data_IF_420198009704
#
_entry.id   IF_420198009704
#
_cell.length_a   1.000
_cell.length_b   1.000
_cell.length_c   1.000
_cell.angle_alpha   90.00
_cell.angle_beta   90.00
_cell.angle_gamma   90.00
#
_symmetry.space_group_name_H-M   'P 1'
#
loop_
_entity.id
_entity.type
_entity.pdbx_description
1 polymer ?
#
# COMPACT_ATOMS: atom_id res chain seq x y z
N UNK A 1 -31.02 -28.08 57.91
CA UNK A 1 -29.90 -28.99 57.14
C UNK A 1 -30.12 -27.86 55.92
N UNK A 2 -30.05 -26.57 55.62
CA UNK A 2 -30.05 -25.93 54.20
C UNK A 2 -28.96 -25.18 53.94
N UNK A 3 -28.04 -24.40 55.17
CA UNK A 3 -27.09 -23.63 54.94
C UNK A 3 -25.77 -24.36 54.50
N UNK A 4 -25.58 -25.78 54.85
CA UNK A 4 -24.16 -26.25 54.39
C UNK A 4 -24.41 -26.47 52.87
N UNK A 5 -25.29 -26.73 52.17
CA UNK A 5 -25.18 -27.23 50.68
C UNK A 5 -25.35 -25.63 49.98
N UNK A 6 -25.54 -24.94 50.26
CA UNK A 6 -25.48 -23.40 49.65
C UNK A 6 -23.71 -23.18 49.93
N UNK A 7 -23.08 -23.71 50.59
CA UNK A 7 -21.80 -23.08 51.18
C UNK A 7 -20.55 -24.31 50.06
N UNK A 8 -21.04 -25.34 49.82
CA UNK A 8 -20.47 -25.80 49.02
C UNK A 8 -20.46 -25.83 47.85
N UNK A 9 -21.62 -25.46 47.08
CA UNK A 9 -22.04 -25.19 46.21
C UNK A 9 -21.25 -23.45 45.59
N UNK A 10 -21.05 -22.54 46.17
CA UNK A 10 -21.04 -21.32 46.21
C UNK A 10 -19.02 -21.77 46.26
N UNK A 11 -18.58 -22.70 46.87
CA UNK A 11 -17.12 -23.21 46.82
C UNK A 11 -16.58 -23.48 44.92
N UNK A 12 -17.99 -24.89 45.16
CA UNK A 12 -17.47 -25.60 43.70
C UNK A 12 -17.37 -24.42 42.78
N UNK A 13 -18.39 -23.17 42.68
CA UNK A 13 -18.34 -21.98 41.43
C UNK A 13 -17.17 -21.12 41.73
N UNK A 14 -16.85 -20.91 42.81
CA UNK A 14 -15.35 -20.43 43.05
C UNK A 14 -14.09 -20.81 42.50
N UNK A 15 -14.24 -22.27 43.02
CA UNK A 15 -13.06 -22.80 42.81
C UNK A 15 -12.93 -23.22 40.82
N UNK A 16 -14.31 -23.42 40.27
CA UNK A 16 -14.36 -23.27 38.46
C UNK A 16 -13.97 -21.94 38.45
N UNK A 17 -14.70 -20.90 38.17
CA UNK A 17 -14.18 -19.98 38.36
C UNK A 17 -13.05 -19.37 38.50
N UNK A 18 -12.13 -19.27 39.34
CA UNK A 18 -10.71 -19.18 39.92
C UNK A 18 -10.17 -20.39 39.12
N UNK A 19 -10.15 -21.34 38.41
CA UNK A 19 -9.55 -22.67 37.69
C UNK A 19 -9.12 -21.87 36.05
N UNK A 20 -10.90 -21.09 36.01
CA UNK A 20 -10.68 -20.67 34.45
C UNK A 20 -10.27 -19.00 34.28
N UNK A 21 -10.41 -18.26 35.20
CA UNK A 21 -9.66 -17.36 35.52
C UNK A 21 -7.94 -17.54 35.18
N UNK A 22 -7.69 -18.41 36.57
CA UNK A 22 -5.99 -18.71 36.46
C UNK A 22 -5.97 -19.40 34.95
N UNK A 23 -6.37 -19.95 34.31
CA UNK A 23 -5.97 -20.86 33.28
C UNK A 23 -5.95 -20.10 32.28
N UNK A 24 -6.81 -18.55 32.32
CA UNK A 24 -7.05 -17.43 31.10
C UNK A 24 -5.79 -16.97 31.65
N UNK A 25 -5.32 -16.44 32.89
CA UNK A 25 -4.12 -15.66 33.04
C UNK A 25 -2.95 -16.12 32.75
N UNK A 26 -2.67 -17.58 33.32
CA UNK A 26 -1.42 -18.46 33.08
C UNK A 26 -1.16 -19.15 31.83
N UNK A 27 -2.14 -19.20 30.84
CA UNK A 27 -1.84 -19.19 29.50
C UNK A 27 -1.65 -18.10 28.25
N UNK A 28 -1.60 -16.91 29.31
CA UNK A 28 -0.92 -15.57 28.55
C UNK A 28 0.09 -15.72 27.95
N UNK A 29 0.88 -16.18 28.47
CA UNK A 29 2.47 -16.65 27.91
C UNK A 29 2.55 -17.73 27.23
N UNK A 30 1.77 -18.50 26.99
CA UNK A 30 1.57 -19.64 25.96
C UNK A 30 2.02 -19.72 24.30
N UNK A 31 1.38 -18.62 23.94
CA UNK A 31 2.13 -18.08 22.68
C UNK A 31 3.63 -16.93 22.67
N UNK A 32 4.35 -18.01 22.70
CA UNK A 32 5.85 -16.95 22.80
C UNK A 32 5.67 -16.98 21.16
N UNK A 33 5.12 -15.88 21.11
CA UNK A 33 5.31 -15.68 19.09
C UNK A 33 6.99 -15.20 19.04
N UNK A 34 7.06 -16.26 18.01
CA UNK A 34 8.91 -16.70 17.84
C UNK A 34 8.82 -15.22 16.32
N UNK A 35 9.89 -14.31 16.56
CA UNK A 35 10.61 -13.64 15.19
C UNK A 35 10.11 -14.42 13.97
N UNK A 36 9.51 -13.60 13.06
CA UNK A 36 9.64 -14.31 11.68
C UNK A 36 9.94 -13.16 10.57
N UNK A 37 10.45 -13.11 9.29
CA UNK A 37 10.76 -12.36 8.56
C UNK A 37 9.55 -12.49 7.92
N UNK A 38 8.30 -11.39 7.65
CA UNK A 38 7.86 -11.66 6.52
C UNK A 38 8.37 -11.17 5.38
N UNK A 39 8.12 -11.71 3.91
CA UNK A 39 8.29 -11.13 2.62
C UNK A 39 6.87 -10.90 1.91
N UNK A 40 6.98 -10.42 1.18
CA UNK A 40 5.86 -9.76 -0.02
C UNK A 40 4.33 -8.31 0.59
N UNK A 41 5.59 -7.35 -0.55
CA UNK A 41 5.08 -6.50 -0.67
C UNK A 41 6.03 -6.09 -1.89
N UNK A 42 6.39 -6.74 -3.43
CA UNK A 42 6.43 -6.05 -4.63
C UNK A 42 5.62 -5.08 -4.44
N UNK A 43 5.82 -3.60 -5.01
CA UNK A 43 4.98 -2.54 -5.09
C UNK A 43 5.49 -1.91 -6.17
N UNK A 44 4.98 -1.29 -6.93
CA UNK A 44 5.77 -0.34 -7.71
C UNK A 44 5.59 1.16 -7.24
N UNK A 45 6.94 2.01 -7.80
CA UNK A 45 7.42 3.16 -7.34
C UNK A 45 7.67 4.20 -8.47
N UNK A 46 7.22 5.42 -8.12
CA UNK A 46 7.59 6.41 -9.54
C UNK A 46 8.97 6.50 -9.20
N UNK A 47 9.92 6.13 -10.22
CA UNK A 47 11.33 6.58 -9.98
C UNK A 47 11.87 7.84 -11.04
N UNK A 48 10.83 8.34 -11.77
CA UNK A 48 10.76 9.63 -12.27
C UNK A 48 9.74 10.05 -13.26
N UNK A 49 9.92 10.94 -13.85
CA UNK A 49 8.82 11.51 -14.50
C UNK A 49 10.10 11.57 -16.47
N UNK A 50 9.53 11.32 -17.48
CA UNK A 50 10.07 11.40 -18.74
C UNK A 50 9.96 12.86 -19.32
N UNK A 51 10.83 13.12 -19.48
CA UNK A 51 10.55 14.35 -20.11
C UNK A 51 12.12 14.83 -21.41
N UNK A 52 11.05 14.94 -22.51
CA UNK A 52 11.89 15.44 -23.70
C UNK A 52 12.75 14.00 -24.03
N UNK A 53 12.07 12.91 -23.80
CA UNK A 53 12.52 11.49 -24.11
C UNK A 53 13.57 10.85 -22.89
N UNK A 54 14.06 11.81 -21.91
CA UNK A 54 14.95 11.47 -20.71
C UNK A 54 14.21 11.07 -19.24
N UNK A 55 14.97 10.01 -18.58
CA UNK A 55 14.08 10.12 -17.39
C UNK A 55 14.43 11.12 -16.41
N UNK A 56 14.03 11.98 -15.69
CA UNK A 56 14.31 12.93 -15.27
C UNK A 56 13.66 12.80 -13.35
N UNK A 57 14.84 12.51 -12.69
CA UNK A 57 14.31 12.71 -11.12
C UNK A 57 14.60 13.81 -10.37
N UNK A 58 14.81 14.74 -11.09
CA UNK A 58 14.36 15.92 -10.52
C UNK A 58 15.55 16.42 -8.94
N UNK A 59 16.16 15.89 -9.44
CA UNK A 59 17.68 15.90 -8.13
C UNK A 59 17.48 15.09 -7.18
N UNK A 60 16.47 14.29 -7.50
CA UNK A 60 16.31 13.24 -6.38
C UNK A 60 17.29 11.87 -5.83
N UNK A 61 17.74 11.68 -5.17
CA UNK A 61 18.91 11.04 -4.78
C UNK A 61 18.17 9.45 -5.65
N UNK A 62 18.44 8.27 -6.19
CA UNK A 62 17.92 7.15 -6.79
C UNK A 62 17.81 6.22 -5.06
N UNK A 63 18.33 6.43 -4.46
CA UNK A 63 18.31 5.22 -3.25
C UNK A 63 16.57 5.93 -2.05
N UNK A 64 16.14 7.51 -2.76
CA UNK A 64 15.03 7.99 -1.96
C UNK A 64 13.81 7.24 -2.48
N UNK A 65 13.54 6.01 -2.63
CA UNK A 65 12.17 5.51 -3.24
C UNK A 65 10.90 6.17 -3.28
N UNK A 66 10.88 6.70 -2.31
CA UNK A 66 9.42 7.23 -1.87
C UNK A 66 9.15 8.78 -2.53
N UNK A 67 10.06 9.59 -2.50
CA UNK A 67 10.74 11.19 -2.55
C UNK A 67 9.48 11.39 -4.13
N UNK A 68 9.98 10.60 -4.95
CA UNK A 68 8.96 10.63 -5.98
C UNK A 68 7.44 10.76 -6.56
N UNK A 69 7.01 9.72 -5.46
CA UNK A 69 5.54 9.75 -5.01
C UNK A 69 4.95 10.38 -4.25
N UNK A 70 5.93 11.48 -3.24
CA UNK A 70 5.33 12.14 -2.58
C UNK A 70 5.39 13.92 -3.35
N UNK A 71 6.21 13.99 -4.40
CA UNK A 71 6.14 14.72 -5.15
C UNK A 71 5.52 15.32 -6.16
N UNK A 72 5.17 14.19 -7.00
CA UNK A 72 3.89 13.76 -7.95
C UNK A 72 2.45 13.70 -7.38
N UNK A 73 2.41 13.36 -6.14
CA UNK A 73 1.02 13.57 -4.86
C UNK A 73 1.29 14.78 -4.71
N UNK A 74 1.56 15.48 -4.37
CA UNK A 74 1.71 16.88 -3.85
C UNK A 74 1.26 17.94 -5.36
N UNK A 75 2.33 17.75 -6.60
CA UNK A 75 2.40 18.32 -7.11
C UNK A 75 0.89 18.42 -8.20
N UNK A 76 0.19 16.95 -8.15
CA UNK A 76 -0.98 16.74 -9.61
C UNK A 76 -2.08 16.24 -8.81
N UNK A 77 -2.25 15.94 -7.29
CA UNK A 77 -3.34 15.21 -6.30
C UNK A 77 -3.64 13.90 -6.27
N UNK A 78 -2.62 13.34 -6.91
CA UNK A 78 -2.90 11.86 -7.58
C UNK A 78 -1.84 10.90 -6.34
N UNK A 79 -2.39 9.63 -6.67
CA UNK A 79 -1.24 8.95 -5.65
C UNK A 79 -1.48 7.43 -6.71
N UNK A 80 -0.99 6.43 -6.41
CA UNK A 80 -0.70 5.39 -7.27
C UNK A 80 -0.74 3.96 -5.90
N UNK A 81 -1.63 2.71 -6.23
CA UNK A 81 -1.33 2.17 -5.32
C UNK A 81 -0.90 0.44 -6.29
N UNK A 82 -0.76 -0.42 -5.38
CA UNK A 82 -1.26 -1.85 -6.19
C UNK A 82 -2.39 -2.22 -6.93
N UNK A 83 -1.79 -3.16 -7.68
CA UNK A 83 -3.08 -3.61 -8.60
C UNK A 83 -3.59 -2.44 -9.36
N UNK A 84 -2.46 -1.29 -9.87
CA UNK A 84 -2.92 -0.48 -11.07
C UNK A 84 -4.44 0.43 -10.26
N UNK A 85 -4.34 1.05 -9.37
CA UNK A 85 -5.59 1.86 -8.90
C UNK A 85 -4.77 3.21 -8.52
N UNK A 86 -5.26 3.97 -8.93
CA UNK A 86 -5.14 5.68 -9.26
C UNK A 86 -6.01 6.09 -7.78
N UNK A 87 -5.58 7.00 -7.20
CA UNK A 87 -6.71 7.70 -6.18
C UNK A 87 -6.33 9.39 -5.62
N UNK A 88 -7.12 9.98 -5.38
CA UNK A 88 -7.17 11.68 -5.27
C UNK A 88 -7.45 11.79 -3.59
N UNK A 89 -6.83 12.33 -2.44
CA UNK A 89 -6.35 12.70 -1.08
C UNK A 89 -6.19 13.61 -0.88
N UNK A 90 -6.61 14.42 -0.14
CA UNK A 90 -5.88 15.50 0.54
C UNK A 90 -4.93 14.88 1.78
N UNK A 91 -5.55 14.05 2.91
CA UNK A 91 -5.31 13.26 3.51
C UNK A 91 -5.72 12.05 3.80
N UNK A 92 -5.65 11.03 4.91
CA UNK A 92 -6.70 9.52 4.67
C UNK A 92 -8.02 10.24 5.11
N UNK A 93 -8.45 10.82 4.78
CA UNK A 93 -9.91 10.90 5.00
C UNK A 93 -10.83 11.67 4.05
N UNK A 94 -10.11 12.41 3.62
CA UNK A 94 -10.49 13.17 2.53
C UNK A 94 -10.49 12.85 1.29
N UNK A 95 -11.47 12.05 0.79
CA UNK A 95 -11.16 11.26 -0.84
C UNK A 95 -12.33 12.51 -1.58
N UNK A 96 -11.27 12.57 -3.04
CA UNK A 96 -12.03 13.14 -3.85
C UNK A 96 -12.15 12.60 -5.61
N UNK A 97 -13.02 12.86 -6.36
CA UNK A 97 -13.07 12.67 -7.65
C UNK A 97 -11.66 12.60 -8.47
N UNK A 98 -11.65 11.77 -9.43
CA UNK A 98 -10.63 11.85 -10.63
C UNK A 98 -11.25 11.75 -11.98
N UNK A 99 -11.38 13.10 -12.76
CA UNK A 99 -11.98 13.62 -13.65
C UNK A 99 -10.96 12.95 -14.89
N UNK A 100 -10.55 12.14 -16.00
CA UNK A 100 -9.57 11.59 -16.98
C UNK A 100 -10.31 12.25 -18.02
N UNK A 101 -9.54 12.60 -18.53
CA UNK A 101 -9.84 13.36 -20.35
C UNK A 101 -8.88 12.43 -21.25
N UNK A 102 -7.92 11.63 -21.03
CA UNK A 102 -7.25 10.77 -22.20
C UNK A 102 -7.69 9.67 -21.55
N UNK A 103 -7.50 8.30 -22.75
CA UNK A 103 -6.84 7.11 -22.57
C UNK A 103 -5.34 7.09 -22.21
N UNK A 104 -5.64 6.52 -21.30
CA UNK A 104 -4.29 6.13 -20.78
C UNK A 104 -3.34 4.94 -21.30
N UNK A 105 -1.83 5.49 -21.91
CA UNK A 105 -0.83 4.97 -22.66
C UNK A 105 -0.12 3.87 -21.45
N UNK A 106 0.03 2.54 -21.55
CA UNK A 106 0.62 1.86 -20.86
C UNK A 106 1.61 1.29 -21.66
N UNK A 107 2.90 1.51 -21.38
CA UNK A 107 4.12 1.24 -21.93
C UNK A 107 4.99 0.22 -21.70
N UNK A 108 4.98 -1.09 -22.31
CA UNK A 108 5.83 -1.57 -21.14
C UNK A 108 6.84 -2.31 -22.48
N UNK A 109 8.22 -2.43 -22.11
CA UNK A 109 9.18 -3.17 -23.00
C UNK A 109 8.91 -2.54 -24.60
N UNK A 110 8.75 -0.72 -24.20
CA UNK A 110 8.88 -0.54 -25.53
C UNK A 110 7.26 -1.08 -26.68
N UNK A 111 6.64 -1.62 -26.30
CA UNK A 111 4.98 -2.18 -26.42
C UNK A 111 4.72 -1.11 -25.61
N UNK A 112 3.51 -0.55 -26.87
CA UNK A 112 2.05 0.77 -26.57
C UNK A 112 1.08 0.03 -25.93
N UNK A 113 0.50 -0.10 -25.17
CA UNK A 113 -1.01 -0.66 -24.92
C UNK A 113 -1.85 0.55 -24.29
N UNK A 114 -2.95 0.78 -25.07
CA UNK A 114 -3.58 1.74 -25.01
C UNK A 114 -5.32 1.23 -24.22
N UNK A 115 -5.27 2.20 -22.59
CA UNK A 115 -6.20 1.71 -22.17
C UNK A 115 -7.38 2.58 -22.07
N UNK A 116 -8.58 2.47 -22.87
CA UNK A 116 -9.95 3.24 -22.41
C UNK A 116 -10.19 3.70 -21.90
N UNK A 117 -10.03 5.70 -21.37
CA UNK A 117 -10.63 5.94 -20.17
C UNK A 117 -12.20 5.09 -19.60
N UNK A 118 -13.14 5.14 -20.76
CA UNK A 118 -14.19 4.50 -20.16
C UNK A 118 -14.27 3.15 -19.72
N UNK A 119 -12.48 2.35 -19.74
CA UNK A 119 -12.31 1.02 -18.86
C UNK A 119 -11.79 1.59 -17.71
N UNK A 120 -11.49 2.36 -17.07
CA UNK A 120 -11.26 2.96 -15.93
C UNK A 120 -12.37 2.64 -14.71
N UNK A 121 -12.78 2.05 -13.84
CA UNK A 121 -13.58 1.73 -13.27
C UNK A 121 -13.41 2.42 -12.00
N UNK A 122 -14.53 3.16 -11.70
CA UNK A 122 -14.72 4.04 -10.18
C UNK A 122 -15.16 3.19 -9.23
N UNK A 123 -14.34 2.57 -7.91
CA UNK A 123 -14.61 2.01 -6.96
C UNK A 123 -15.06 2.96 -5.85
N UNK A 124 -16.02 2.95 -5.04
CA UNK A 124 -16.52 3.24 -3.60
C UNK A 124 -16.11 2.53 -2.68
N UNK A 125 -15.66 2.58 -1.58
CA UNK A 125 -15.48 1.58 -0.93
C UNK A 125 -16.08 2.42 0.98
N UNK A 126 -17.26 2.17 1.39
CA UNK A 126 -17.18 2.90 2.49
C UNK A 126 -17.17 1.65 4.13
N UNK A 127 -16.04 1.96 4.64
CA UNK A 127 -15.42 1.30 5.50
C UNK A 127 -15.06 2.34 7.03
N UNK A 128 -16.39 3.03 7.09
CA UNK A 128 -16.08 4.05 7.92
C UNK A 128 -15.88 5.35 7.63
N UNK A 129 -15.11 5.30 6.56
CA UNK A 129 -14.28 6.82 5.88
C UNK A 129 -14.73 5.87 4.16
N UNK A 130 -15.20 7.48 3.21
CA UNK A 130 -15.60 6.47 1.96
C UNK A 130 -14.45 6.98 1.27
N UNK A 131 -13.66 6.00 0.79
CA UNK A 131 -12.36 5.73 -0.09
C UNK A 131 -12.98 5.60 -1.40
N UNK A 132 -12.42 6.20 -2.24
CA UNK A 132 -12.85 6.75 -3.75
C UNK A 132 -11.06 6.45 -4.43
N UNK A 133 -11.56 5.13 -5.40
CA UNK A 133 -10.17 4.54 -6.21
C UNK A 133 -10.56 4.17 -7.31
N UNK A 134 -9.59 4.62 -8.63
CA UNK A 134 -9.80 4.20 -9.93
C UNK A 134 -9.12 3.25 -10.60
N UNK A 135 -9.74 1.89 -10.62
CA UNK A 135 -9.09 0.95 -11.51
C UNK A 135 -9.09 1.06 -12.75
N UNK A 136 -7.48 0.55 -12.96
CA UNK A 136 -7.63 0.29 -14.70
C UNK A 136 -7.01 -1.04 -15.29
N UNK A 137 -7.57 -1.49 -16.39
CA UNK A 137 -7.17 -2.48 -16.57
C UNK A 137 -5.96 -2.95 -17.61
N UNK A 138 -4.60 -2.81 -16.67
CA UNK A 138 -3.22 -2.78 -17.35
C UNK A 138 -3.01 -4.27 -17.70
N UNK A 139 -2.05 -4.28 -18.83
CA UNK A 139 -2.04 -5.47 -19.67
C UNK A 139 -1.32 -6.06 -18.90
N UNK A 140 -0.34 -5.97 -17.93
CA UNK A 140 0.69 -6.70 -17.02
C UNK A 140 0.72 -5.90 -15.69
N UNK A 141 1.04 -6.83 -14.53
CA UNK A 141 0.94 -6.36 -12.77
C UNK A 141 2.64 -6.80 -12.80
N UNK A 142 3.98 -5.92 -12.88
CA UNK A 142 5.18 -6.05 -12.56
C UNK A 142 5.16 -6.42 -11.16
N UNK A 143 4.69 -6.38 -10.13
CA UNK A 143 4.89 -6.77 -9.19
C UNK A 143 4.32 -8.63 -8.97
N UNK A 144 4.04 -8.99 -9.67
CA UNK A 144 3.77 -10.32 -10.00
C UNK A 144 4.40 -11.18 -11.41
N UNK A 145 5.02 -10.67 -12.52
CA UNK A 145 5.67 -11.22 -13.11
C UNK A 145 7.47 -10.40 -13.12
N UNK A 146 8.49 -10.86 -14.09
CA UNK A 146 9.56 -10.55 -14.47
C UNK A 146 9.73 -9.38 -14.62
N UNK A 147 8.83 -8.53 -14.95
CA UNK A 147 9.31 -7.24 -15.84
C UNK A 147 9.47 -5.95 -14.15
N UNK A 148 10.48 -5.37 -14.60
CA UNK A 148 11.19 -4.53 -13.94
C UNK A 148 10.33 -3.05 -13.47
N UNK A 149 10.24 -2.77 -14.73
CA UNK A 149 9.64 -1.32 -15.46
C UNK A 149 8.41 -0.69 -16.43
N UNK A 150 7.54 -0.17 -15.83
CA UNK A 150 6.78 0.34 -17.03
C UNK A 150 6.79 1.70 -17.14
N UNK A 151 5.80 2.68 -18.30
CA UNK A 151 5.76 3.80 -18.64
C UNK A 151 4.45 4.18 -18.25
N UNK A 152 3.80 5.18 -17.34
CA UNK A 152 2.23 5.09 -17.43
C UNK A 152 2.35 6.61 -18.05
N UNK A 153 1.13 6.71 -18.94
CA UNK A 153 0.95 8.28 -19.33
C UNK A 153 -0.77 8.16 -19.16
N UNK A 154 -0.90 8.89 -18.26
CA UNK A 154 -2.54 9.41 -17.89
C UNK A 154 -3.06 10.56 -18.75
N UNK A 155 -2.23 11.42 -19.44
CA UNK A 155 -2.80 12.91 -20.01
C UNK A 155 -3.17 13.71 -18.50
N UNK A 156 -4.47 14.32 -19.24
CA UNK A 156 -4.61 15.39 -18.24
C UNK A 156 -5.71 15.05 -17.19
N UNK A 157 -5.68 15.29 -16.16
CA UNK A 157 -6.88 14.46 -14.99
C UNK A 157 -7.42 16.29 -14.38
N UNK A 158 -8.34 16.42 -13.98
CA UNK A 158 -9.32 17.32 -12.98
C UNK A 158 -9.12 16.37 -11.41
N UNK A 159 -9.39 17.19 -10.15
CA UNK A 159 -9.73 16.70 -8.91
C UNK A 159 -10.74 17.36 -8.66
N UNK A 160 -11.65 16.69 -8.36
CA UNK A 160 -13.09 17.18 -7.88
C UNK A 160 -13.51 16.92 -6.72
N UNK A 161 -14.40 17.35 -5.67
CA UNK A 161 -14.87 17.07 -4.58
C UNK A 161 -15.86 16.14 -5.16
N UNK A 162 -16.80 15.75 -4.18
CA UNK A 162 -18.03 14.62 -3.87
C UNK A 162 -19.07 15.11 -4.80
N UNK A 163 -19.11 16.64 -4.92
CA UNK A 163 -20.33 17.59 -5.50
C UNK A 163 -19.94 17.87 -6.77
N UNK A 164 -18.66 17.52 -7.46
CA UNK A 164 -18.11 17.84 -8.69
C UNK A 164 -17.46 19.01 -8.59
N UNK A 165 -17.29 20.06 -7.98
CA UNK A 165 -16.63 21.26 -7.49
C UNK A 165 -15.08 21.16 -8.19
N UNK A 166 -14.57 21.52 -8.65
CA UNK A 166 -12.81 21.77 -9.10
C UNK A 166 -12.57 22.34 -7.96
N UNK A 167 -11.36 21.01 -6.97
CA UNK A 167 -10.68 21.30 -6.07
C UNK A 167 -9.27 21.21 -6.95
N UNK A 168 -8.63 21.12 -7.61
CA UNK A 168 -7.39 20.93 -8.66
C UNK A 168 -7.84 21.43 -9.86
N UNK A 169 -7.52 22.40 -10.70
CA UNK A 169 -7.59 22.46 -12.74
C UNK A 169 -7.15 21.62 -13.01
N UNK A 170 -7.71 21.23 -14.33
CA UNK A 170 -7.43 20.20 -15.02
C UNK A 170 -5.48 20.54 -15.53
N UNK A 171 -4.83 19.37 -15.16
CA UNK A 171 -3.83 19.78 -15.73
C UNK A 171 -3.27 18.06 -16.47
N UNK A 172 -2.08 18.26 -17.14
CA UNK A 172 -1.13 17.68 -17.93
C UNK A 172 -0.28 16.61 -17.13
N UNK A 173 -0.27 15.30 -16.88
CA UNK A 173 0.70 14.73 -16.09
C UNK A 173 1.53 14.07 -17.08
N UNK A 174 2.91 14.55 -16.74
CA UNK A 174 4.13 13.91 -17.60
C UNK A 174 4.00 12.84 -17.85
N UNK A 175 4.29 11.74 -18.62
CA UNK A 175 4.72 9.92 -18.37
C UNK A 175 5.43 9.83 -17.28
N UNK A 176 4.84 8.34 -16.42
CA UNK A 176 5.63 8.36 -15.37
C UNK A 176 6.25 6.74 -15.46
N UNK A 177 7.69 6.72 -14.95
CA UNK A 177 8.35 5.67 -14.93
C UNK A 177 8.11 5.01 -13.35
N UNK A 178 7.27 4.03 -13.72
CA UNK A 178 7.46 3.14 -12.24
C UNK A 178 8.56 1.70 -12.96
N UNK A 179 9.13 1.60 -11.84
CA UNK A 179 9.48 0.81 -11.04
C UNK A 179 9.69 -0.41 -10.05
N UNK A 180 9.81 -1.27 -10.01
CA UNK A 180 9.45 -2.81 -8.97
C UNK A 180 10.68 -2.32 -7.70
N UNK A 181 9.73 -2.12 -7.02
CA UNK A 181 10.36 -2.20 -5.63
C UNK A 181 10.06 -3.31 -4.44
N UNK A 182 10.92 -3.65 -3.71
CA UNK A 182 11.16 -4.72 -2.70
C UNK A 182 11.05 -4.09 -1.34
N UNK A 183 10.19 -4.70 -0.50
CA UNK A 183 9.67 -4.04 1.04
C UNK A 183 9.96 -5.31 1.83
N UNK A 184 11.23 -5.84 2.88
CA UNK A 184 11.53 -6.67 3.98
C UNK A 184 11.36 -6.21 5.22
N UNK A 185 10.70 -6.88 5.98
CA UNK A 185 10.81 -6.71 7.33
C UNK A 185 10.87 -7.67 8.36
N UNK A 186 11.34 -7.49 9.12
CA UNK A 186 11.22 -8.42 10.61
C UNK A 186 9.85 -8.32 11.58
N UNK A 187 8.62 -8.98 11.98
CA UNK A 187 8.08 -8.89 12.60
C UNK A 187 8.16 -9.77 13.78
N UNK A 188 8.67 -8.73 15.16
CA UNK A 188 8.63 -9.20 16.54
C UNK A 188 7.99 -9.64 17.90
N UNK A 189 6.49 -9.00 16.90
CA UNK A 189 4.95 -9.41 17.83
C UNK A 189 3.82 -9.67 16.96
N UNK A 190 2.85 -9.91 17.70
CA UNK A 190 1.84 -9.41 17.10
C UNK A 190 1.25 -8.60 17.42
N UNK A 191 1.22 -7.52 16.11
CA UNK A 191 0.38 -6.43 15.93
C UNK A 191 1.65 -5.03 16.02
N UNK A 192 2.89 -4.98 16.33
CA UNK A 192 3.56 -3.71 15.89
C UNK A 192 4.84 -3.44 16.00
N UNK A 193 5.44 -4.25 16.10
CA UNK A 193 7.37 -4.24 16.19
C UNK A 193 7.59 -5.02 14.72
N UNK A 194 7.87 -4.01 13.97
CA UNK A 194 9.27 -4.46 12.97
C UNK A 194 9.85 -3.74 12.57
N UNK A 195 10.60 -4.19 12.33
CA UNK A 195 12.30 -3.97 11.97
C UNK A 195 12.49 -4.07 10.32
N UNK A 196 12.50 -2.91 9.64
CA UNK A 196 12.93 -2.69 8.65
C UNK A 196 14.33 -3.50 7.85
N UNK A 197 14.63 -4.31 7.18
CA UNK A 197 15.44 -4.94 6.42
C UNK A 197 15.93 -4.52 4.87
N UNK A 198 15.12 -4.03 4.32
CA UNK A 198 15.10 -3.53 2.93
C UNK A 198 14.14 -3.02 2.52
N UNK A 199 14.38 -1.55 1.50
CA UNK A 199 13.16 -0.59 1.59
C UNK A 199 14.15 -0.51 -0.15
N UNK A 200 13.91 -0.84 -0.80
CA UNK A 200 14.77 -0.41 -2.29
C UNK A 200 14.26 -0.70 -3.83
N UNK A 201 15.00 -1.09 -4.64
CA UNK A 201 14.53 -1.17 -6.10
C UNK A 201 14.70 -2.58 -5.93
N UNK A 202 13.56 -3.12 -6.70
CA UNK A 202 14.06 -4.43 -7.31
C UNK A 202 14.92 -5.18 -7.60
N UNK A 203 15.66 -4.43 -8.36
CA UNK A 203 16.81 -5.13 -9.16
C UNK A 203 17.89 -5.20 -8.40
N UNK A 204 17.64 -4.26 -7.40
CA UNK A 204 18.92 -4.11 -6.49
C UNK A 204 19.33 -5.11 -5.36
N UNK A 205 18.18 -6.02 -5.10
CA UNK A 205 17.85 -6.97 -4.10
C UNK A 205 18.76 -8.22 -3.95
N UNK A 206 19.38 -8.32 -2.51
CA UNK A 206 20.55 -9.21 -2.69
C UNK A 206 19.92 -10.50 -2.83
N UNK A 207 20.20 -11.74 -3.70
CA UNK A 207 20.65 -12.83 -4.13
C UNK A 207 20.61 -13.57 -2.05
N UNK A 208 21.21 -13.19 -1.48
CA UNK A 208 21.17 -13.54 -0.19
C UNK A 208 21.04 -12.53 0.74
N UNK A 209 19.78 -12.80 1.47
CA UNK A 209 18.92 -12.38 2.12
C UNK A 209 19.36 -12.72 3.56
N UNK A 210 20.91 -12.97 4.31
CA UNK A 210 21.71 -12.78 4.86
C UNK A 210 22.46 -11.50 5.25
N UNK A 211 22.66 -10.86 4.07
CA UNK A 211 23.50 -10.09 3.82
C UNK A 211 22.76 -8.52 4.35
N UNK A 212 21.45 -8.44 4.53
CA UNK A 212 20.70 -7.24 4.99
C UNK A 212 20.80 -6.88 6.18
N UNK A 213 21.18 -5.59 6.33
CA UNK A 213 21.01 -4.94 7.26
C UNK A 213 19.63 -4.23 8.18
N UNK A 214 19.48 -4.13 9.15
CA UNK A 214 18.33 -3.14 9.80
C UNK A 214 18.52 -1.99 9.24
N UNK A 215 17.52 -1.20 8.84
CA UNK A 215 17.32 0.54 8.29
C UNK A 215 17.31 0.98 9.80
N UNK A 216 17.43 1.86 10.37
CA UNK A 216 17.06 2.75 11.29
C UNK A 216 16.57 4.04 11.28
#
# INVERSE_FOLDING_TARGET
MIKMKNRIKYLVLFTVLFTIVFTLTSCSGLFEFKPYFTTLVYNHRIYGIIENGKINRMGISRDNVNKMNHIISTKYGIKFNTENRIYANEDSRTYYNIKFYNDLKFILNGKEYIIPKEKIVREEKDQGDIWIEYSYPAPVDITKTNDDSYILEIGEIEILDRNGKVVKSKEKIPPLLFKKTYYRVLIKSYGGSEDIYYNGWAEDYPKDPSTLKKIY
#
